data_IF_237176020321
#
_entry.id   IF_237176020321
#
_cell.length_a   1.000
_cell.length_b   1.000
_cell.length_c   1.000
_cell.angle_alpha   90.00
_cell.angle_beta   90.00
_cell.angle_gamma   90.00
#
_symmetry.space_group_name_H-M   'P 1'
#
loop_
_entity.id
_entity.type
_entity.pdbx_description
1 polymer ?
#
# COMPACT_ATOMS: atom_id res chain seq x y z
N UNK A 1 65.43 8.50 43.08
CA UNK A 1 64.81 7.88 41.87
C UNK A 1 63.58 8.28 41.51
N UNK A 2 63.65 9.28 40.51
CA UNK A 2 61.71 9.46 40.29
C UNK A 2 61.03 8.93 39.08
N UNK A 3 60.40 8.02 39.67
CA UNK A 3 59.23 7.42 38.52
C UNK A 3 58.64 8.60 38.33
N UNK A 4 59.10 8.17 36.90
CA UNK A 4 57.86 8.65 35.52
C UNK A 4 56.95 7.95 35.26
N UNK A 5 55.13 8.22 35.46
CA UNK A 5 54.13 7.68 35.17
C UNK A 5 54.34 8.18 33.78
N UNK A 6 54.49 7.34 32.92
CA UNK A 6 54.02 7.21 31.14
C UNK A 6 52.43 7.34 31.41
N UNK A 7 51.51 8.57 31.03
CA UNK A 7 50.52 8.14 31.01
C UNK A 7 49.72 7.79 29.60
N UNK A 8 49.06 6.81 29.57
CA UNK A 8 49.11 6.31 28.18
C UNK A 8 47.57 6.87 28.43
N UNK A 9 47.04 7.59 27.13
CA UNK A 9 45.54 8.63 26.47
C UNK A 9 45.11 7.35 25.49
N UNK A 10 44.42 6.37 25.91
CA UNK A 10 43.59 5.76 25.58
C UNK A 10 42.28 6.51 24.01
N UNK A 11 42.68 6.89 22.74
CA UNK A 11 41.78 7.28 22.12
C UNK A 11 40.07 5.98 21.84
N UNK A 12 39.49 6.43 22.29
CA UNK A 12 38.05 5.57 21.73
C UNK A 12 37.50 5.99 20.67
N UNK A 13 37.83 5.76 19.78
CA UNK A 13 37.37 5.70 18.38
C UNK A 13 36.01 4.95 18.23
N UNK A 14 34.94 5.82 18.92
CA UNK A 14 33.76 5.83 18.39
C UNK A 14 33.18 5.56 17.05
N UNK A 15 32.42 3.80 16.62
CA UNK A 15 32.43 3.69 15.60
C UNK A 15 30.95 3.89 15.77
N UNK A 16 30.51 5.10 14.76
CA UNK A 16 29.07 5.12 14.58
C UNK A 16 28.45 4.27 13.59
N UNK A 17 27.25 3.34 14.03
CA UNK A 17 26.68 2.54 12.64
C UNK A 17 26.32 3.33 11.89
N UNK A 18 26.85 2.95 10.46
CA UNK A 18 26.58 3.84 9.34
C UNK A 18 25.42 3.29 8.83
N UNK A 19 24.59 3.54 8.86
CA UNK A 19 23.11 3.61 8.86
C UNK A 19 23.00 3.34 6.76
N UNK A 20 23.14 2.50 6.78
CA UNK A 20 23.11 2.31 5.19
C UNK A 20 21.23 2.12 4.50
N UNK A 21 21.56 3.17 4.33
CA UNK A 21 20.40 3.96 3.67
C UNK A 21 20.50 2.91 2.17
N UNK A 22 19.43 1.99 1.82
CA UNK A 22 19.08 1.50 0.78
C UNK A 22 19.04 2.76 -0.36
N UNK A 23 19.22 2.53 -1.71
CA UNK A 23 19.37 3.22 -2.90
C UNK A 23 17.69 3.20 -3.29
N UNK A 24 17.26 4.10 -3.83
CA UNK A 24 15.53 4.32 -3.86
C UNK A 24 15.83 3.68 -5.30
N UNK A 25 14.20 3.09 -5.37
CA UNK A 25 13.86 2.48 -6.07
C UNK A 25 14.06 3.39 -7.85
N UNK A 26 13.94 2.35 -9.10
CA UNK A 26 13.72 3.33 -10.30
C UNK A 26 12.21 3.87 -10.21
N UNK A 27 11.40 2.64 -10.10
CA UNK A 27 9.61 3.44 -9.88
C UNK A 27 9.12 2.72 -8.54
N UNK A 28 8.69 3.54 -8.38
CA UNK A 28 7.32 2.94 -7.20
C UNK A 28 5.78 2.96 -7.85
N UNK A 29 5.25 1.88 -7.81
CA UNK A 29 3.45 2.15 -8.22
C UNK A 29 2.91 2.03 -6.83
N UNK A 30 1.77 3.36 -6.89
CA UNK A 30 1.04 3.27 -5.38
C UNK A 30 -0.07 2.87 -6.18
N UNK A 31 -1.15 1.74 -5.77
CA UNK A 31 -2.05 1.44 -6.63
C UNK A 31 -3.37 1.93 -5.03
N UNK A 32 -4.69 2.64 -5.27
CA UNK A 32 -5.40 2.78 -4.39
C UNK A 32 -6.32 2.11 -4.90
N UNK A 33 -6.65 0.69 -4.46
CA UNK A 33 -7.40 -0.31 -4.66
C UNK A 33 -8.69 -0.25 -4.07
N UNK A 34 -9.83 0.44 -4.35
CA UNK A 34 -10.89 1.47 -3.25
C UNK A 34 -11.94 0.12 -3.88
N UNK A 35 -12.06 -1.32 -3.24
CA UNK A 35 -12.82 -2.33 -3.82
C UNK A 35 -13.86 -2.85 -3.28
N UNK A 36 -13.84 -1.70 -2.18
CA UNK A 36 -15.72 -2.19 -1.42
C UNK A 36 -17.01 -1.77 -2.05
N UNK A 37 -16.92 -2.73 -3.31
CA UNK A 37 -18.22 -2.66 -4.17
C UNK A 37 -18.35 -3.81 -5.46
N UNK A 38 -19.35 -3.67 -6.17
CA UNK A 38 -19.02 -4.51 -6.95
C UNK A 38 -18.25 -5.03 -7.67
N UNK A 39 -17.55 -4.40 -7.90
CA UNK A 39 -15.72 -5.26 -8.79
C UNK A 39 -14.92 -5.66 -7.80
N UNK A 40 -14.99 -5.83 -6.84
CA UNK A 40 -13.92 -6.51 -5.63
C UNK A 40 -13.62 -7.70 -6.16
N UNK A 41 -14.37 -8.83 -6.83
CA UNK A 41 -14.00 -9.70 -7.50
C UNK A 41 -12.88 -9.82 -8.43
N UNK A 42 -13.28 -8.57 -9.47
CA UNK A 42 -11.95 -7.93 -10.34
C UNK A 42 -10.54 -8.15 -9.83
N UNK A 43 -10.44 -6.88 -8.23
CA UNK A 43 -9.75 -6.64 -7.46
C UNK A 43 -9.10 -7.40 -7.43
N UNK A 44 -9.12 -9.19 -6.93
CA UNK A 44 -8.07 -10.16 -6.74
C UNK A 44 -7.95 -10.90 -7.77
N UNK A 45 -8.47 -10.58 -8.93
CA UNK A 45 -7.42 -10.50 -9.80
C UNK A 45 -6.51 -10.21 -10.11
N UNK A 46 -6.55 -8.95 -10.02
CA UNK A 46 -6.00 -7.72 -10.46
C UNK A 46 -4.46 -8.23 -9.54
N UNK A 47 -4.51 -8.24 -8.40
CA UNK A 47 -3.97 -8.67 -7.23
C UNK A 47 -2.81 -9.98 -7.41
N UNK A 48 -3.51 -10.99 -8.09
CA UNK A 48 -2.83 -12.41 -8.29
C UNK A 48 -2.06 -11.85 -9.91
N UNK A 49 -2.24 -10.86 -10.58
CA UNK A 49 -1.69 -10.50 -11.68
C UNK A 49 -0.15 -9.79 -11.34
N UNK A 50 -0.87 -8.73 -10.07
CA UNK A 50 0.28 -7.88 -9.44
C UNK A 50 1.44 -8.51 -9.36
N UNK A 51 0.95 -9.66 -8.49
CA UNK A 51 2.30 -10.87 -8.18
C UNK A 51 2.95 -11.70 -9.10
N UNK A 52 2.34 -11.71 -10.11
CA UNK A 52 3.20 -12.61 -11.14
C UNK A 52 3.98 -11.01 -11.92
N UNK A 53 4.33 -10.06 -11.45
CA UNK A 53 5.16 -8.89 -11.48
C UNK A 53 5.63 -8.58 -10.12
N UNK A 54 5.41 -8.63 -9.07
CA UNK A 54 6.19 -8.41 -7.85
C UNK A 54 6.69 -7.43 -7.59
N UNK A 55 7.52 -6.91 -6.25
CA UNK A 55 8.18 -5.61 -6.14
C UNK A 55 9.53 -6.34 -6.42
N UNK A 56 10.68 -6.10 -6.85
CA UNK A 56 12.23 -5.98 -6.85
C UNK A 56 12.64 -4.94 -6.39
N UNK A 57 14.36 -5.36 -6.18
CA UNK A 57 14.82 -3.96 -5.87
C UNK A 57 14.75 -2.19 -6.61
N UNK A 58 14.33 -2.45 -7.76
CA UNK A 58 14.50 -1.37 -8.27
C UNK A 58 12.59 -0.77 -8.57
N UNK A 59 11.65 -1.99 -8.18
CA UNK A 59 10.70 -1.83 -8.72
C UNK A 59 9.47 -1.91 -8.14
N UNK A 60 8.93 -1.57 -6.98
CA UNK A 60 7.74 -1.64 -5.95
C UNK A 60 6.16 -1.48 -6.02
N UNK A 61 5.72 -2.32 -6.00
CA UNK A 61 3.93 -1.85 -6.01
C UNK A 61 3.39 -2.10 -4.57
N UNK A 62 2.97 -0.91 -3.77
CA UNK A 62 2.43 -0.79 -2.53
C UNK A 62 1.08 -0.26 -3.40
N UNK A 63 0.18 -1.28 -2.72
CA UNK A 63 -1.58 -1.37 -2.61
C UNK A 63 -1.58 -0.52 -1.16
N UNK A 64 -3.05 0.28 -1.07
CA UNK A 64 -3.56 0.26 0.06
C UNK A 64 -5.18 -0.25 -0.58
N UNK A 65 -5.83 -1.27 -0.08
CA UNK A 65 -6.81 -1.73 -0.45
C UNK A 65 -7.58 -2.39 0.67
N UNK A 66 -8.75 -1.85 0.22
CA UNK A 66 -10.63 -1.84 0.34
C UNK A 66 -11.11 -2.95 0.37
N UNK A 67 -11.75 -3.84 0.41
CA UNK A 67 -12.60 -4.48 0.14
C UNK A 67 -13.96 -4.99 1.04
N UNK A 68 -15.36 -5.31 0.50
CA UNK A 68 -16.38 -5.50 1.38
C UNK A 68 -15.93 -7.16 1.60
N UNK A 69 -15.66 -7.41 2.89
CA UNK A 69 -15.29 -8.66 3.84
C UNK A 69 -16.19 -9.60 4.02
N UNK A 70 -17.31 -8.71 4.20
CA UNK A 70 -18.77 -9.34 4.33
C UNK A 70 -19.65 -9.66 3.20
N UNK A 71 -19.39 -9.09 2.33
CA UNK A 71 -19.69 -9.55 0.88
C UNK A 71 -20.03 -11.23 0.44
N UNK A 72 -21.20 -12.00 0.11
CA UNK A 72 -20.72 -13.45 -0.50
C UNK A 72 -20.06 -13.50 -1.25
N UNK A 73 -19.34 -12.70 -2.15
CA UNK A 73 -18.41 -13.12 -3.39
C UNK A 73 -16.68 -13.40 -2.33
N UNK A 74 -16.90 -12.15 -1.84
CA UNK A 74 -15.35 -12.37 -1.32
C UNK A 74 -15.29 -13.74 -0.20
N UNK A 75 -16.27 -14.57 0.34
CA UNK A 75 -16.14 -15.86 0.95
C UNK A 75 -15.65 -16.70 -0.17
N UNK A 76 -15.95 -16.94 -1.52
CA UNK A 76 -15.42 -17.83 -2.25
C UNK A 76 -14.04 -17.65 -2.18
N UNK A 77 -13.04 -16.23 -1.83
CA UNK A 77 -11.67 -16.51 -1.88
C UNK A 77 -11.14 -17.05 -1.52
N UNK A 78 -11.50 -17.62 -0.25
CA UNK A 78 -11.15 -19.17 0.40
C UNK A 78 -11.39 -20.11 0.11
N UNK A 79 -12.06 -20.59 -0.65
CA UNK A 79 -12.26 -21.77 -1.24
C UNK A 79 -11.23 -22.06 -2.56
N UNK A 80 -11.55 -20.69 -3.50
CA UNK A 80 -10.87 -20.91 -4.80
C UNK A 80 -9.33 -20.81 -4.59
N UNK A 81 -9.11 -19.42 -3.97
CA UNK A 81 -7.79 -18.87 -3.97
C UNK A 81 -6.59 -18.83 -2.31
N UNK A 82 -7.47 -19.66 -1.56
CA UNK A 82 -6.73 -19.56 -0.12
C UNK A 82 -6.78 -18.24 0.52
N UNK A 83 -7.13 -16.93 -0.09
CA UNK A 83 -7.13 -15.45 0.53
C UNK A 83 -8.48 -15.97 1.59
N UNK A 84 -7.96 -15.90 3.05
CA UNK A 84 -8.52 -15.38 4.40
C UNK A 84 -9.33 -13.97 3.94
N UNK A 85 -10.74 -13.65 3.64
CA UNK A 85 -11.72 -12.41 3.91
C UNK A 85 -11.19 -11.99 4.73
N UNK A 86 -11.25 -12.32 5.97
CA UNK A 86 -11.24 -12.01 7.40
C UNK A 86 -9.90 -11.02 7.68
N UNK A 87 -8.66 -11.78 6.68
CA UNK A 87 -7.34 -10.54 6.86
C UNK A 87 -7.54 -9.33 6.29
N UNK A 88 -8.12 -9.14 5.44
CA UNK A 88 -8.45 -8.10 4.60
C UNK A 88 -9.56 -7.01 5.43
N UNK A 89 -10.50 -7.97 6.08
CA UNK A 89 -11.10 -6.71 7.05
C UNK A 89 -10.71 -5.23 7.26
N UNK A 90 -11.46 -4.02 7.11
CA UNK A 90 -10.95 -2.67 6.77
C UNK A 90 -9.68 -2.53 6.17
N UNK A 91 -9.31 -1.12 6.10
CA UNK A 91 -8.11 -1.03 5.11
C UNK A 91 -7.38 -1.14 5.17
N UNK A 92 -6.23 -2.08 4.15
CA UNK A 92 -4.68 -2.71 4.32
C UNK A 92 -3.97 -2.33 3.03
N UNK A 93 -2.69 -2.36 3.73
CA UNK A 93 -1.26 -1.48 2.96
C UNK A 93 -0.72 -2.82 2.64
N UNK A 94 0.01 -2.73 1.62
CA UNK A 94 0.54 -4.15 1.04
C UNK A 94 1.70 -3.71 0.20
N UNK A 95 2.96 -4.51 0.26
CA UNK A 95 3.47 -4.51 -0.83
C UNK A 95 4.02 -6.31 -1.46
N UNK A 96 3.33 -6.56 -2.68
CA UNK A 96 3.03 -7.23 -3.28
C UNK A 96 4.59 -7.92 -3.68
N UNK A 97 4.05 -9.60 -3.60
CA UNK A 97 5.67 -9.85 -3.41
C UNK A 97 5.56 -10.33 -4.79
N UNK A 98 6.89 -11.03 -5.50
CA UNK A 98 6.66 -12.32 -6.56
C UNK A 98 6.34 -13.64 -6.33
N UNK A 99 5.12 -13.98 -6.68
CA UNK A 99 4.56 -15.18 -6.90
C UNK A 99 3.75 -15.78 -8.22
N UNK A 100 4.50 -16.65 -8.82
CA UNK A 100 3.72 -17.18 -9.85
C UNK A 100 2.22 -17.90 -9.74
N UNK A 101 2.37 -18.70 -8.81
CA UNK A 101 0.97 -19.05 -8.55
C UNK A 101 -0.27 -18.39 -8.24
N UNK A 102 -1.28 -18.94 -9.37
CA UNK A 102 -2.52 -18.32 -9.41
C UNK A 102 -3.32 -18.59 -8.36
N UNK A 103 -2.80 -19.91 -7.65
CA UNK A 103 -4.00 -20.33 -6.79
C UNK A 103 -4.16 -19.73 -5.25
N UNK A 104 -3.30 -18.72 -5.53
CA UNK A 104 -3.20 -18.22 -3.78
C UNK A 104 -2.58 -16.70 -3.62
N UNK A 105 -2.87 -15.95 -3.11
CA UNK A 105 -2.50 -14.71 -2.53
C UNK A 105 -0.87 -15.03 -1.52
N UNK A 106 0.03 -14.13 -1.72
CA UNK A 106 1.41 -14.78 -1.32
C UNK A 106 1.90 -12.97 -0.53
N UNK A 107 1.35 -11.90 -0.87
CA UNK A 107 2.16 -10.49 -0.28
C UNK A 107 1.46 -10.40 1.25
N UNK A 108 2.56 -9.94 1.70
CA UNK A 108 2.28 -9.69 3.08
C UNK A 108 1.50 -8.25 3.26
N UNK A 109 0.75 -8.53 4.41
CA UNK A 109 0.21 -6.92 4.88
C UNK A 109 0.99 -6.22 5.92
N UNK A 110 1.32 -5.07 4.98
CA UNK A 110 2.49 -4.30 5.81
C UNK A 110 1.90 -3.43 6.68
N UNK A 111 0.65 -3.17 6.64
CA UNK A 111 -0.03 -2.07 7.73
C UNK A 111 -1.70 -2.63 7.80
N UNK A 112 -2.22 -2.23 8.77
CA UNK A 112 -3.60 -2.45 9.17
C UNK A 112 -3.92 -1.25 9.55
N UNK A 113 -4.58 -0.86 9.15
CA UNK A 113 -5.33 0.42 9.60
C UNK A 113 -6.46 0.10 10.48
N UNK A 114 -6.23 0.94 11.64
CA UNK A 114 -7.31 0.79 12.76
C UNK A 114 -8.76 0.46 12.38
N UNK A 115 -9.43 1.07 11.71
CA UNK A 115 -10.55 1.46 11.49
C UNK A 115 -10.94 1.59 9.64
N UNK A 116 -12.25 1.18 9.14
CA UNK A 116 -12.65 1.77 8.44
C UNK A 116 -12.52 2.66 7.94
N UNK A 117 -12.43 3.11 6.70
CA UNK A 117 -11.84 4.69 6.23
C UNK A 117 -12.74 4.65 5.06
N UNK A 118 -12.98 5.50 5.17
CA UNK A 118 -14.02 6.34 3.70
C UNK A 118 -12.99 6.45 2.64
N UNK A 119 -12.56 5.37 1.68
CA UNK A 119 -11.92 5.64 0.71
C UNK A 119 -12.20 6.50 -0.65
N UNK A 120 -13.40 7.26 -0.50
CA UNK A 120 -13.69 8.39 -0.85
C UNK A 120 -13.36 9.94 -0.58
N UNK A 121 -12.54 10.08 0.60
CA UNK A 121 -11.68 11.23 1.09
C UNK A 121 -10.49 11.08 0.79
N UNK A 122 -10.66 12.52 0.19
CA UNK A 122 -9.03 13.13 -0.39
C UNK A 122 -8.08 12.54 0.23
N UNK A 123 -8.42 12.56 2.02
CA UNK A 123 -7.20 13.27 3.09
C UNK A 123 -6.93 11.51 3.04
N UNK A 124 -7.79 10.43 2.68
CA UNK A 124 -7.32 9.01 2.74
C UNK A 124 -6.27 9.18 1.49
N UNK A 125 -6.58 9.33 0.62
CA UNK A 125 -5.61 9.07 -0.71
C UNK A 125 -4.59 9.96 -0.27
N UNK A 126 -4.23 11.51 -0.03
CA UNK A 126 -3.00 11.73 0.38
C UNK A 126 -1.91 10.82 1.51
N UNK A 127 -3.03 10.67 2.38
CA UNK A 127 -2.03 9.46 2.91
C UNK A 127 -1.41 8.58 2.76
N UNK A 128 -1.91 7.94 1.84
CA UNK A 128 -1.62 6.74 1.50
C UNK A 128 -0.29 6.79 0.43
N UNK A 129 -0.69 8.30 -0.37
CA UNK A 129 0.52 8.31 -1.21
C UNK A 129 1.70 9.21 -0.14
N UNK A 130 1.70 9.67 0.55
CA UNK A 130 2.86 9.95 2.18
C UNK A 130 3.58 8.96 1.80
N UNK A 131 2.84 8.27 2.43
CA UNK A 131 3.19 7.12 2.92
C UNK A 131 3.88 6.06 2.10
N UNK A 132 2.94 5.97 1.08
CA UNK A 132 3.88 4.95 0.09
C UNK A 132 5.32 5.90 -0.11
N UNK A 133 5.18 6.91 -0.46
CA UNK A 133 6.43 7.82 -0.90
C UNK A 133 7.75 7.65 -0.04
N UNK A 134 7.44 7.97 1.31
CA UNK A 134 8.03 7.64 2.22
C UNK A 134 8.95 6.46 2.72
N UNK A 135 7.63 5.42 2.51
CA UNK A 135 7.94 3.72 2.83
C UNK A 135 8.88 3.59 1.57
N UNK A 136 9.13 3.34 0.37
CA UNK A 136 9.47 3.17 -0.63
C UNK A 136 9.71 4.14 -1.84
N UNK A 137 10.91 4.38 -1.05
CA UNK A 137 11.23 6.27 -2.20
C UNK A 137 11.99 5.29 -3.57
N UNK A 138 11.61 6.27 -4.52
CA UNK A 138 11.81 5.69 -5.37
C UNK A 138 12.05 7.13 -6.68
N UNK A 139 12.98 7.31 -7.76
CA UNK A 139 13.47 8.64 -8.81
C UNK A 139 11.83 8.60 -9.28
N UNK A 140 11.16 7.62 -9.48
CA UNK A 140 9.72 8.21 -10.02
C UNK A 140 8.43 7.29 -9.61
N UNK A 141 7.52 8.24 -9.31
CA UNK A 141 6.26 7.45 -8.67
C UNK A 141 5.04 7.41 -10.00
N UNK A 142 4.34 6.21 -10.12
CA UNK A 142 2.85 5.95 -10.42
C UNK A 142 2.06 5.95 -9.54
N UNK A 143 0.48 6.42 -9.60
CA UNK A 143 -0.51 6.11 -8.71
C UNK A 143 -1.40 6.04 -10.03
N UNK A 144 -2.13 4.70 -9.10
CA UNK A 144 -3.31 3.85 -10.08
C UNK A 144 -4.46 4.18 -9.20
N UNK A 145 -5.63 4.74 -9.57
CA UNK A 145 -7.04 4.77 -8.82
C UNK A 145 -7.20 3.83 -9.45
N UNK A 146 -7.44 2.51 -8.59
CA UNK A 146 -8.53 1.44 -9.01
C UNK A 146 -10.09 1.66 -8.50
N UNK A 147 -11.17 1.74 -8.90
CA UNK A 147 -12.32 1.95 -9.05
C UNK A 147 -13.37 1.91 -10.46
N UNK A 148 -14.53 2.31 -10.04
CA UNK A 148 -15.23 3.00 -11.07
C UNK A 148 -14.65 3.96 -11.46
N UNK A 149 -14.88 4.30 -12.49
CA UNK A 149 -15.05 6.02 -13.00
C UNK A 149 -15.90 6.30 -13.54
N UNK A 150 -16.03 7.81 -13.41
CA UNK A 150 -16.83 8.60 -13.36
C UNK A 150 -16.69 9.43 -14.50
N UNK A 151 -15.65 9.49 -15.93
CA UNK A 151 -15.09 10.04 -16.49
C UNK A 151 -14.85 11.54 -15.70
N UNK A 152 -15.19 12.57 -16.06
CA UNK A 152 -15.21 14.43 -15.71
C UNK A 152 -15.78 14.04 -14.31
N UNK A 153 -17.14 13.62 -13.94
CA UNK A 153 -17.96 13.87 -12.34
C UNK A 153 -16.67 12.75 -11.34
N UNK A 154 -16.08 12.36 -11.62
CA UNK A 154 -15.26 12.09 -10.59
C UNK A 154 -14.31 10.36 -10.18
N UNK A 155 -14.39 9.69 -9.42
CA UNK A 155 -13.39 8.67 -8.93
C UNK A 155 -14.25 7.85 -7.42
N UNK A 156 -14.74 6.51 -8.17
CA UNK A 156 -14.71 6.08 -6.84
C UNK A 156 -15.91 5.29 -6.44
N UNK A 157 -16.79 5.29 -5.21
CA UNK A 157 -18.18 4.72 -4.53
C UNK A 157 -17.73 3.95 -3.58
N UNK A 158 -17.66 3.90 -2.62
CA UNK A 158 -17.57 3.30 -1.80
C UNK A 158 -19.01 2.21 -0.26
N UNK A 159 -19.17 1.23 -0.86
CA UNK A 159 -20.27 1.00 -0.23
C UNK A 159 -20.66 0.85 0.93
N UNK A 160 -19.82 0.89 2.06
CA UNK A 160 -19.58 0.65 3.30
C UNK A 160 -19.88 1.82 4.16
N UNK A 161 -19.00 3.12 3.40
CA UNK A 161 -18.55 4.38 4.10
C UNK A 161 -19.23 5.66 3.00
N UNK A 162 -19.76 4.96 1.81
CA UNK A 162 -20.58 5.64 1.05
C UNK A 162 -21.18 6.93 1.30
N UNK A 163 -20.57 7.91 0.61
CA UNK A 163 -20.79 9.27 0.75
C UNK A 163 -22.44 9.27 -0.26
N UNK A 164 -23.06 9.23 0.88
CA UNK A 164 -24.66 10.19 1.25
C UNK A 164 -24.57 11.41 -0.04
N UNK A 165 -23.45 11.90 0.25
CA UNK A 165 -22.61 13.51 0.00
C UNK A 165 -22.35 13.88 -1.71
N UNK A 166 -21.75 12.40 -1.75
CA UNK A 166 -20.67 11.95 -3.11
C UNK A 166 -20.99 10.67 -3.69
N UNK A 167 -22.34 10.62 -4.23
CA UNK A 167 -22.76 9.34 -4.87
C UNK A 167 -21.60 8.41 -6.04
N UNK A 168 -21.05 9.58 -6.23
CA UNK A 168 -19.90 9.06 -7.40
C UNK A 168 -18.34 9.39 -6.82
N UNK A 169 -18.37 9.08 -6.13
CA UNK A 169 -16.83 9.08 -5.30
C UNK A 169 -16.38 10.51 -5.07
N UNK A 170 -14.80 10.47 -5.06
CA UNK A 170 -14.51 11.42 -5.44
C UNK A 170 -14.41 12.40 -6.49
N UNK A 171 -14.40 13.81 -6.60
CA UNK A 171 -14.45 15.01 -7.56
C UNK A 171 -13.21 14.73 -8.26
N UNK A 172 -13.19 15.21 -9.23
CA UNK A 172 -11.90 15.59 -10.18
C UNK A 172 -10.95 16.31 -9.20
N UNK A 173 -11.78 17.71 -8.64
CA UNK A 173 -10.69 18.69 -8.22
C UNK A 173 -10.77 18.29 -6.79
N UNK A 174 -11.16 17.02 -6.10
CA UNK A 174 -10.53 16.70 -4.99
C UNK A 174 -9.68 15.53 -5.02
N UNK A 175 -9.47 14.56 -5.70
CA UNK A 175 -8.47 14.07 -6.68
C UNK A 175 -7.15 14.51 -6.72
N UNK A 176 -7.48 16.12 -7.45
CA UNK A 176 -6.69 16.69 -7.74
C UNK A 176 -5.63 17.22 -6.64
N UNK A 177 -6.59 17.43 -5.40
CA UNK A 177 -6.40 17.99 -4.02
C UNK A 177 -5.54 17.21 -3.25
N UNK A 178 -5.54 16.14 -3.28
CA UNK A 178 -4.37 14.78 -2.37
C UNK A 178 -3.74 14.70 -3.18
N UNK A 179 -3.28 14.87 -4.56
CA UNK A 179 -2.28 14.68 -5.31
C UNK A 179 -0.90 15.85 -5.28
#
# INVERSE_FOLDING_TARGET
SPFKHLGYTLLALSILPSVLIAAPAKWTILIYGHADHSLTSAMRSDLLEMEEAGSSENFKIAVQLDINSADRRTKFWKFKYNIDPKKFRGVKRLLISEDINPSRFNSDIIESLPEEKNMDDPDVLSDFIQWGMTKYPADRYGLVLWNHGGQFAGYGGDSQEGSLNHPMGMTTDEVKKAI
#
